data_IF_375524136932
#
_entry.id   IF_375524136932
#
_cell.length_a   1.000
_cell.length_b   1.000
_cell.length_c   1.000
_cell.angle_alpha   90.00
_cell.angle_beta   90.00
_cell.angle_gamma   90.00
#
_symmetry.space_group_name_H-M   'P 1'
#
loop_
_entity.id
_entity.type
_entity.pdbx_description
1 polymer ?
#
# COMPACT_ATOMS: atom_id res chain seq x y z
N UNK A 1 -39.05 -20.39 -22.01
CA UNK A 1 -37.85 -21.23 -21.70
C UNK A 1 -36.86 -19.75 -21.06
N UNK A 2 -37.96 -18.62 -21.49
CA UNK A 2 -37.16 -17.52 -22.00
C UNK A 2 -36.40 -16.28 -20.70
N UNK A 3 -37.41 -16.59 -19.58
CA UNK A 3 -36.84 -16.38 -18.36
C UNK A 3 -35.51 -16.59 -17.87
N UNK A 4 -34.98 -17.82 -18.26
CA UNK A 4 -33.67 -18.12 -17.88
C UNK A 4 -32.62 -17.95 -18.22
N UNK A 5 -33.02 -16.95 -19.55
CA UNK A 5 -32.00 -16.66 -20.52
C UNK A 5 -32.06 -15.11 -20.20
N UNK A 6 -32.98 -14.57 -19.77
CA UNK A 6 -33.00 -12.71 -19.35
C UNK A 6 -32.36 -12.81 -17.96
N UNK A 7 -32.21 -13.65 -17.14
CA UNK A 7 -31.92 -13.88 -15.81
C UNK A 7 -30.41 -14.12 -15.94
N UNK A 8 -29.80 -15.25 -16.53
CA UNK A 8 -28.71 -15.55 -16.80
C UNK A 8 -27.81 -13.84 -17.84
N UNK A 9 -27.98 -13.37 -18.80
CA UNK A 9 -27.79 -12.09 -19.55
C UNK A 9 -27.82 -11.03 -18.64
N UNK A 10 -28.76 -11.13 -17.42
CA UNK A 10 -28.57 -9.49 -16.31
C UNK A 10 -27.79 -10.16 -15.53
N UNK A 11 -27.50 -11.46 -14.99
CA UNK A 11 -26.22 -11.66 -14.02
C UNK A 11 -24.70 -11.07 -14.91
N UNK A 12 -24.73 -11.63 -16.48
CA UNK A 12 -23.45 -11.61 -16.85
C UNK A 12 -23.18 -9.93 -17.29
N UNK A 13 -24.27 -9.17 -17.54
CA UNK A 13 -23.94 -7.98 -17.73
C UNK A 13 -24.17 -6.98 -16.32
N UNK A 14 -24.43 -7.36 -15.21
CA UNK A 14 -24.46 -6.49 -14.03
C UNK A 14 -22.79 -7.40 -13.40
N UNK A 15 -22.04 -8.91 -14.14
CA UNK A 15 -20.99 -9.17 -13.74
C UNK A 15 -19.93 -7.75 -14.30
N UNK A 16 -20.29 -7.62 -16.13
CA UNK A 16 -19.57 -6.90 -17.01
C UNK A 16 -19.32 -5.32 -16.52
N UNK A 17 -20.31 -5.08 -15.69
CA UNK A 17 -20.31 -3.69 -14.96
C UNK A 17 -19.56 -3.41 -13.55
N UNK A 18 -19.60 -4.74 -13.11
CA UNK A 18 -18.73 -4.86 -11.83
C UNK A 18 -17.22 -5.04 -12.41
N UNK A 19 -16.79 -5.48 -13.26
CA UNK A 19 -15.99 -5.55 -13.88
C UNK A 19 -15.01 -4.10 -14.22
N UNK A 20 -15.62 -3.16 -14.91
CA UNK A 20 -15.60 -1.85 -15.07
C UNK A 20 -15.10 -0.93 -13.62
N UNK A 21 -15.91 -1.40 -12.75
CA UNK A 21 -15.49 -0.94 -11.29
C UNK A 21 -14.44 -1.58 -10.57
N UNK A 22 -13.23 -2.25 -11.03
CA UNK A 22 -12.24 -2.79 -10.01
C UNK A 22 -11.37 -1.70 -9.33
N UNK A 23 -11.07 -0.47 -10.49
CA UNK A 23 -10.17 0.10 -9.84
C UNK A 23 -10.86 1.20 -8.56
N UNK A 24 -10.65 1.23 -7.81
CA UNK A 24 -11.13 2.25 -6.40
C UNK A 24 -11.13 3.41 -6.92
N UNK A 25 -12.18 4.17 -6.55
CA UNK A 25 -12.47 5.38 -7.06
C UNK A 25 -11.40 5.98 -6.33
N UNK A 26 -10.88 7.06 -7.04
CA UNK A 26 -9.76 7.86 -5.84
C UNK A 26 -10.28 9.43 -5.73
N UNK A 27 -10.44 10.27 -4.79
CA UNK A 27 -10.40 11.53 -4.49
C UNK A 27 -9.42 12.57 -5.23
N UNK A 28 -9.86 13.81 -4.98
CA UNK A 28 -8.74 14.89 -5.62
C UNK A 28 -7.54 14.72 -5.41
N UNK A 29 -6.99 14.25 -4.45
CA UNK A 29 -5.80 14.13 -3.58
C UNK A 29 -5.35 12.70 -4.41
N UNK A 30 -5.73 11.90 -4.77
CA UNK A 30 -5.64 10.65 -5.39
C UNK A 30 -5.23 9.73 -3.76
N UNK A 31 -6.39 9.96 -2.75
CA UNK A 31 -6.89 9.42 -1.79
C UNK A 31 -8.04 8.21 -2.02
N UNK A 32 -7.95 7.34 -1.69
CA UNK A 32 -9.29 6.40 -1.55
C UNK A 32 -9.96 7.08 -1.28
N UNK A 33 -11.18 6.97 -2.18
CA UNK A 33 -12.56 7.71 -2.01
C UNK A 33 -13.21 6.15 -1.06
N UNK A 34 -14.08 6.83 0.15
CA UNK A 34 -14.93 5.56 0.63
C UNK A 34 -15.84 5.15 -0.32
N UNK A 35 -16.31 3.59 -0.41
CA UNK A 35 -16.94 3.14 -0.91
C UNK A 35 -17.49 1.60 -0.85
N UNK A 36 -18.54 1.09 -0.16
CA UNK A 36 -19.03 -0.01 0.81
C UNK A 36 -18.46 -1.10 -0.84
N UNK A 37 -18.35 -1.00 -1.87
CA UNK A 37 -18.04 -1.80 -2.68
C UNK A 37 -16.83 -2.42 -2.38
N UNK A 38 -15.49 -1.09 -2.36
CA UNK A 38 -14.42 -1.72 -2.12
C UNK A 38 -13.86 -1.87 -0.73
N UNK A 39 -14.61 -1.25 0.31
CA UNK A 39 -14.58 -1.09 1.83
C UNK A 39 -15.19 -2.57 2.56
N UNK A 40 -15.77 -3.29 1.78
CA UNK A 40 -17.24 -3.94 2.44
C UNK A 40 -17.10 -5.52 1.57
N UNK A 41 -17.57 -5.32 0.51
CA UNK A 41 -17.96 -6.29 -0.69
C UNK A 41 -16.76 -6.90 -0.88
N UNK A 42 -15.65 -6.60 -1.51
CA UNK A 42 -14.62 -6.97 -2.39
C UNK A 42 -14.18 -7.62 -1.11
N UNK A 43 -13.38 -7.17 -0.31
CA UNK A 43 -12.65 -7.75 0.48
C UNK A 43 -13.51 -8.96 1.50
N UNK A 44 -14.75 -8.87 2.05
CA UNK A 44 -14.81 -10.18 2.29
C UNK A 44 -15.43 -11.17 1.24
N UNK A 45 -15.10 -10.58 -0.25
CA UNK A 45 -15.31 -11.80 -1.80
C UNK A 45 -14.06 -12.50 -1.43
N UNK A 46 -13.08 -11.66 -1.15
CA UNK A 46 -11.70 -11.96 -1.35
C UNK A 46 -11.13 -13.09 -0.65
N UNK A 47 -12.02 -12.49 1.04
CA UNK A 47 -11.73 -13.50 2.67
C UNK A 47 -11.68 -14.71 1.74
N UNK A 48 -13.21 -15.19 1.13
CA UNK A 48 -14.40 -16.83 0.59
C UNK A 48 -12.83 -17.50 -0.49
N UNK A 49 -12.62 -16.11 -1.42
CA UNK A 49 -11.10 -16.73 -2.47
C UNK A 49 -10.13 -17.08 -1.22
N UNK A 50 -9.51 -16.48 -0.59
CA UNK A 50 -8.16 -16.93 0.19
C UNK A 50 -8.90 -17.97 0.84
N UNK A 51 -9.62 -18.46 1.63
CA UNK A 51 -9.98 -19.14 2.26
C UNK A 51 -10.28 -20.47 1.82
N UNK A 52 -10.94 -20.34 0.86
CA UNK A 52 -11.69 -21.54 0.19
C UNK A 52 -10.76 -21.90 -1.18
N UNK A 53 -10.25 -21.37 -1.62
CA UNK A 53 -9.76 -20.90 -3.10
C UNK A 53 -8.28 -21.18 -3.11
N UNK A 54 -7.68 -20.64 -2.00
CA UNK A 54 -6.07 -20.45 -1.72
C UNK A 54 -5.56 -20.94 -0.45
N UNK A 55 -6.65 -21.38 0.38
CA UNK A 55 -6.51 -22.13 1.97
C UNK A 55 -5.14 -21.30 2.58
N UNK A 56 -5.74 -19.80 2.60
CA UNK A 56 -4.99 -18.90 3.42
C UNK A 56 -5.64 -18.58 4.43
N UNK A 57 -5.12 -18.47 5.43
CA UNK A 57 -5.48 -17.64 6.70
C UNK A 57 -6.45 -16.69 7.14
N UNK A 58 -7.49 -16.65 7.48
CA UNK A 58 -8.30 -15.74 7.29
C UNK A 58 -8.87 -15.32 8.63
N UNK A 59 -8.09 -13.81 9.41
CA UNK A 59 -8.69 -13.83 10.80
C UNK A 59 -9.99 -13.02 10.80
N UNK A 60 -10.45 -13.68 11.73
CA UNK A 60 -12.20 -12.61 11.97
C UNK A 60 -12.03 -11.66 13.36
N UNK A 61 -10.72 -11.25 13.99
CA UNK A 61 -10.36 -10.14 14.64
C UNK A 61 -10.18 -8.67 13.99
N UNK A 62 -10.69 -7.97 15.06
CA UNK A 62 -10.84 -6.60 14.57
C UNK A 62 -9.61 -6.07 14.39
N UNK A 63 -9.72 -5.37 12.61
CA UNK A 63 -8.62 -4.81 12.49
C UNK A 63 -8.26 -3.29 13.41
N UNK A 64 -7.21 -3.22 14.17
CA UNK A 64 -6.44 -1.85 15.15
C UNK A 64 -6.41 -0.95 14.50
N UNK A 65 -6.41 0.38 15.26
CA UNK A 65 -5.89 1.48 14.49
C UNK A 65 -4.91 1.93 13.96
N UNK A 66 -3.85 1.25 14.79
CA UNK A 66 -2.30 1.06 13.81
C UNK A 66 -2.63 0.01 12.32
N UNK A 67 -3.34 -0.66 12.28
CA UNK A 67 -3.26 -1.50 11.01
C UNK A 67 -3.98 -0.86 10.04
N UNK A 68 -4.77 -0.18 10.81
CA UNK A 68 -5.59 0.83 9.38
C UNK A 68 -4.37 2.53 9.29
N UNK A 69 -3.91 2.85 9.60
CA UNK A 69 -2.88 3.37 9.33
C UNK A 69 -1.85 3.03 8.77
N UNK A 70 -1.26 2.04 9.06
CA UNK A 70 -0.50 0.98 8.27
C UNK A 70 -0.94 0.29 6.75
N UNK A 71 -1.98 0.75 6.25
CA UNK A 71 -3.16 0.24 5.32
C UNK A 71 -2.62 1.61 4.52
N UNK A 72 -3.16 2.46 5.05
CA UNK A 72 -3.41 3.86 4.69
C UNK A 72 -2.21 4.73 3.94
N UNK A 73 -0.82 4.33 4.75
CA UNK A 73 0.13 4.79 4.33
C UNK A 73 1.33 4.13 3.04
N UNK A 74 0.76 2.70 3.50
CA UNK A 74 1.42 1.50 2.43
C UNK A 74 0.35 2.17 1.02
N UNK A 75 -1.03 2.17 0.94
CA UNK A 75 -1.61 2.91 -0.28
C UNK A 75 -1.15 3.38 -1.39
N UNK A 76 -0.59 4.47 -0.84
CA UNK A 76 0.24 5.40 -1.51
C UNK A 76 1.11 5.10 -2.51
N UNK A 77 2.16 4.29 -1.81
CA UNK A 77 3.07 3.65 -2.54
C UNK A 77 2.35 2.70 -3.64
N UNK A 78 1.35 1.90 -3.43
CA UNK A 78 0.26 1.16 -5.03
C UNK A 78 -0.22 2.32 -5.54
N UNK A 79 -1.22 3.71 -5.24
CA UNK A 79 -1.58 4.27 -6.30
C UNK A 79 -1.64 6.04 -5.93
N UNK A 80 -0.40 5.81 -5.79
CA UNK A 80 0.39 7.49 -5.70
C UNK A 80 0.02 8.53 -7.30
N UNK A 81 -0.65 9.56 -7.48
CA UNK A 81 -1.25 10.14 -8.34
C UNK A 81 -0.29 10.13 -9.43
N UNK A 82 1.23 10.78 -9.23
CA UNK A 82 2.50 10.70 -9.71
C UNK A 82 2.82 9.42 -10.47
N UNK A 83 2.09 7.97 -9.79
CA UNK A 83 2.52 6.70 -10.65
C UNK A 83 1.42 5.91 -10.82
N UNK A 84 0.19 6.70 -11.36
CA UNK A 84 -1.09 6.06 -11.22
C UNK A 84 -1.07 5.65 -13.50
N UNK A 85 -0.20 6.39 -13.79
CA UNK A 85 -0.54 6.33 -15.27
C UNK A 85 0.79 5.13 -15.64
N UNK A 86 1.56 4.92 -14.70
CA UNK A 86 2.82 4.04 -14.82
C UNK A 86 2.88 3.21 -14.19
N UNK A 87 2.61 2.73 -12.76
CA UNK A 87 2.81 1.54 -12.09
C UNK A 87 0.85 1.07 -11.52
N UNK A 88 0.28 1.91 -11.71
CA UNK A 88 -1.08 0.99 -11.71
C UNK A 88 -1.77 0.37 -12.01
N UNK A 89 -2.15 -0.67 -12.00
CA UNK A 89 -2.70 -1.70 -12.79
C UNK A 89 -4.57 -1.62 -11.95
N UNK A 90 -5.21 -2.28 -12.77
CA UNK A 90 -6.35 -2.37 -12.09
C UNK A 90 -6.18 -3.93 -11.18
N UNK A 91 -5.14 -4.49 -11.30
CA UNK A 91 -4.84 -5.70 -10.26
C UNK A 91 -4.31 -5.33 -8.99
N UNK A 92 -4.19 -3.67 -8.91
CA UNK A 92 -3.79 -3.40 -7.59
C UNK A 92 -4.86 -3.78 -6.21
N UNK A 93 -6.29 -2.97 -7.05
CA UNK A 93 -7.18 -3.28 -6.17
C UNK A 93 -7.44 -4.90 -5.62
N UNK A 94 -7.54 -5.57 -6.53
CA UNK A 94 -8.40 -6.91 -6.41
C UNK A 94 -6.69 -8.10 -5.63
N UNK A 95 -5.34 -7.20 -5.53
CA UNK A 95 -4.53 -8.36 -4.59
C UNK A 95 -5.20 -7.38 -3.46
N UNK A 96 -5.41 -6.13 -2.96
CA UNK A 96 -5.82 -5.57 -1.76
C UNK A 96 -6.33 -6.18 -1.07
N UNK A 97 -8.08 -6.62 -1.93
CA UNK A 97 -8.56 -7.36 -1.37
C UNK A 97 -8.41 -8.38 -1.50
N UNK A 98 -7.56 -9.38 -1.60
CA UNK A 98 -7.41 -10.63 -1.62
C UNK A 98 -8.31 -11.61 -2.66
N UNK A 99 -8.43 -10.89 -2.90
CA UNK A 99 -9.68 -11.79 -5.34
C UNK A 99 -8.30 -12.14 -5.71
N UNK A 100 -7.45 -11.52 -5.82
CA UNK A 100 -5.79 -12.10 -6.70
C UNK A 100 -5.24 -12.40 -5.95
N UNK A 101 -4.40 -13.42 -6.38
CA UNK A 101 -3.04 -13.42 -5.73
C UNK A 101 -1.65 -12.14 -6.16
N UNK A 102 -0.97 -12.25 -4.76
CA UNK A 102 0.30 -11.08 -5.31
C UNK A 102 0.54 -10.94 -6.92
N UNK A 103 0.51 -10.87 -7.37
CA UNK A 103 1.29 -11.06 -8.95
C UNK A 103 1.96 -9.52 -9.59
N UNK A 104 3.35 -9.51 -9.10
CA UNK A 104 4.28 -8.54 -9.74
C UNK A 104 5.02 -9.13 -11.35
N UNK A 105 4.24 -10.18 -12.21
CA UNK A 105 5.08 -11.08 -13.57
C UNK A 105 4.69 -9.91 -14.62
N UNK A 106 3.90 -8.76 -13.96
CA UNK A 106 3.76 -7.64 -15.32
C UNK A 106 4.55 -6.01 -15.17
N UNK A 107 5.00 -6.06 -13.76
CA UNK A 107 6.17 -4.85 -13.65
C UNK A 107 7.32 -5.26 -13.79
N UNK A 108 7.32 -4.12 -15.18
CA UNK A 108 8.17 -4.44 -15.71
C UNK A 108 9.25 -3.09 -15.77
N UNK A 109 10.54 -2.70 -15.54
CA UNK A 109 11.07 -1.49 -15.24
C UNK A 109 10.90 -0.25 -16.14
N UNK A 110 11.02 -0.21 -17.37
CA UNK A 110 10.73 0.15 -18.48
C UNK A 110 9.68 1.17 -18.50
N UNK A 111 8.38 0.81 -17.66
CA UNK A 111 7.26 1.43 -18.03
C UNK A 111 7.36 2.63 -17.52
N UNK A 112 8.17 2.98 -16.55
CA UNK A 112 8.02 4.55 -15.71
C UNK A 112 8.97 5.22 -17.15
N UNK A 113 9.82 4.59 -17.50
CA UNK A 113 10.64 5.42 -18.57
C UNK A 113 10.03 5.59 -20.08
N UNK A 114 9.52 5.16 -20.46
CA UNK A 114 8.45 5.06 -21.37
C UNK A 114 7.37 6.23 -21.49
N UNK A 115 6.47 6.28 -20.04
CA UNK A 115 5.49 6.98 -20.00
C UNK A 115 6.42 8.60 -19.68
N UNK A 116 7.45 8.49 -19.00
CA UNK A 116 8.39 9.58 -19.13
C UNK A 116 8.42 10.41 -20.37
N UNK A 117 8.89 9.25 -21.37
CA UNK A 117 9.23 9.92 -22.59
C UNK A 117 7.71 10.10 -23.47
N UNK A 118 6.97 9.38 -23.31
CA UNK A 118 5.76 9.80 -24.12
C UNK A 118 5.00 11.52 -23.61
N UNK A 119 5.07 11.67 -22.21
CA UNK A 119 4.98 12.80 -22.07
C UNK A 119 5.50 13.90 -22.64
N UNK A 120 4.45 14.73 -22.85
CA UNK A 120 5.25 16.06 -23.67
C UNK A 120 5.83 17.50 -22.55
N UNK A 121 7.16 16.77 -22.42
CA UNK A 121 7.89 17.62 -22.20
C UNK A 121 8.98 18.56 -22.89
N UNK A 122 8.73 19.54 -22.79
CA UNK A 122 9.66 21.06 -23.40
C UNK A 122 11.09 20.73 -23.17
N UNK A 123 11.48 20.28 -22.04
CA UNK A 123 13.00 20.10 -22.36
C UNK A 123 13.37 19.02 -21.36
N UNK A 124 14.68 18.16 -21.88
CA UNK A 124 15.16 17.42 -20.85
C UNK A 124 15.38 17.57 -19.40
N UNK A 125 15.48 18.62 -19.04
CA UNK A 125 15.48 19.36 -17.65
C UNK A 125 14.45 19.18 -17.28
N UNK A 126 12.80 19.22 -17.71
CA UNK A 126 11.67 19.22 -16.98
C UNK A 126 11.68 17.14 -16.89
N UNK A 127 12.61 16.65 -17.77
CA UNK A 127 12.06 15.28 -17.39
C UNK A 127 13.22 15.15 -16.02
N UNK A 128 14.24 15.18 -15.94
CA UNK A 128 15.26 15.25 -14.73
C UNK A 128 14.34 15.76 -13.32
N UNK A 129 13.67 17.10 -13.66
CA UNK A 129 12.79 17.76 -12.53
C UNK A 129 11.64 16.74 -11.76
N UNK A 130 11.41 15.94 -13.17
CA UNK A 130 10.59 14.93 -12.77
C UNK A 130 10.46 14.09 -11.89
N UNK A 131 11.67 12.71 -12.39
CA UNK A 131 11.60 11.97 -11.77
C UNK A 131 12.59 12.30 -10.01
N UNK A 132 13.17 13.27 -9.98
CA UNK A 132 13.36 13.76 -8.83
C UNK A 132 12.54 14.32 -8.06
N UNK A 133 11.53 15.44 -8.71
CA UNK A 133 10.46 15.36 -7.74
C UNK A 133 9.39 13.46 -6.87
N UNK A 134 9.32 12.90 -8.14
CA UNK A 134 9.12 11.65 -7.88
C UNK A 134 9.64 10.74 -6.95
N UNK A 135 10.82 11.28 -6.88
CA UNK A 135 11.83 10.08 -5.77
C UNK A 135 11.87 11.15 -4.52
N UNK A 136 11.79 12.41 -4.30
CA UNK A 136 11.64 12.87 -3.38
C UNK A 136 10.33 12.72 -2.62
N UNK A 137 9.23 12.96 -3.42
CA UNK A 137 8.24 12.63 -2.73
C UNK A 137 7.59 11.27 -2.17
N UNK A 138 8.11 10.35 -2.34
CA UNK A 138 8.23 9.02 -2.06
C UNK A 138 9.11 8.83 -0.07
N UNK A 139 10.26 9.60 -0.71
CA UNK A 139 11.34 9.57 0.33
C UNK A 139 10.55 10.08 1.45
N UNK A 140 10.11 11.42 1.51
CA UNK A 140 9.32 12.58 2.42
C UNK A 140 8.17 11.73 3.21
N UNK A 141 7.50 10.42 2.46
CA UNK A 141 6.63 9.74 3.38
C UNK A 141 6.87 8.15 3.66
N UNK A 142 8.14 7.69 3.50
CA UNK A 142 9.15 6.59 3.84
C UNK A 142 9.06 6.42 5.53
N UNK A 143 9.85 7.77 6.08
CA UNK A 143 9.66 7.57 7.68
C UNK A 143 8.43 7.23 8.32
N UNK A 144 7.68 7.86 7.94
CA UNK A 144 6.00 7.89 8.87
C UNK A 144 5.68 6.54 8.36
N UNK A 145 5.80 5.92 7.37
CA UNK A 145 5.43 4.34 6.96
C UNK A 145 5.98 3.67 7.09
N UNK A 146 7.45 3.51 7.62
CA UNK A 146 8.18 2.61 8.87
C UNK A 146 7.37 2.77 9.72
N UNK A 147 7.34 3.54 10.61
CA UNK A 147 7.00 3.91 11.84
C UNK A 147 5.50 3.16 11.87
N UNK A 148 4.63 3.33 11.39
CA UNK A 148 3.30 3.04 11.11
C UNK A 148 3.31 0.82 10.83
N UNK A 149 4.32 0.77 10.26
CA UNK A 149 4.61 -0.79 9.92
C UNK A 149 5.17 -1.75 11.40
N UNK A 150 6.70 -0.48 11.90
CA UNK A 150 6.50 -1.03 12.66
C UNK A 150 5.63 -1.06 14.19
N UNK A 151 4.87 0.24 14.17
CA UNK A 151 4.07 -0.19 15.10
C UNK A 151 2.96 -1.49 14.98
N UNK A 152 2.73 -2.07 14.01
CA UNK A 152 2.01 -3.19 13.55
C UNK A 152 2.66 -4.34 13.90
N UNK A 153 3.84 -4.66 13.51
CA UNK A 153 5.05 -5.86 13.83
C UNK A 153 4.73 -5.35 15.27
N UNK A 154 5.38 -4.59 16.09
CA UNK A 154 5.13 -4.38 17.82
C UNK A 154 3.60 -5.32 18.05
N UNK A 155 2.33 -4.80 17.54
CA UNK A 155 1.14 -5.40 17.89
C UNK A 155 1.30 -6.56 17.78
N UNK A 156 1.51 -6.88 16.77
CA UNK A 156 1.61 -8.27 16.41
C UNK A 156 2.60 -9.36 17.47
N UNK A 157 3.43 -8.90 17.93
CA UNK A 157 4.56 -9.28 18.92
C UNK A 157 3.25 -9.33 20.22
N UNK A 158 2.90 -8.47 20.95
CA UNK A 158 2.44 -8.46 22.17
C UNK A 158 0.78 -8.71 21.49
N UNK A 159 0.21 -9.50 21.00
CA UNK A 159 -0.29 -9.91 20.81
C UNK A 159 0.07 -11.50 20.89
N UNK A 160 1.31 -12.24 20.60
CA UNK A 160 1.82 -13.16 20.43
C UNK A 160 2.00 -13.56 22.13
N UNK A 161 2.44 -12.33 22.95
CA UNK A 161 2.91 -12.48 23.98
C UNK A 161 1.88 -12.59 25.07
N UNK A 162 0.60 -11.71 24.68
CA UNK A 162 -0.59 -12.26 25.52
C UNK A 162 -1.52 -13.48 25.23
N UNK A 163 -1.43 -13.78 23.89
CA UNK A 163 -1.57 -15.09 23.78
C UNK A 163 -1.13 -16.54 24.77
N UNK A 164 0.55 -16.19 24.73
CA UNK A 164 1.23 -17.48 25.34
C UNK A 164 0.86 -17.09 26.94
N UNK A 165 1.02 -15.84 27.11
CA UNK A 165 0.48 -15.41 29.03
C UNK A 165 -0.79 -16.36 29.59
N UNK A 166 -2.04 -16.50 28.68
CA UNK A 166 -3.45 -16.67 28.72
C UNK A 166 -3.01 -18.73 29.12
N UNK A 167 -3.77 -18.72 30.13
CA UNK A 167 -3.87 -20.52 30.18
C UNK A 167 -5.37 -20.83 29.58
N UNK A 168 -5.30 -22.24 29.32
CA UNK A 168 -5.87 -23.12 28.22
C UNK A 168 -7.42 -23.27 27.99
N UNK A 169 -7.97 -22.03 28.72
CA UNK A 169 -9.04 -21.77 28.35
C UNK A 169 -10.06 -20.93 27.60
N UNK A 170 -8.67 -20.57 26.77
CA UNK A 170 -9.71 -19.65 25.33
C UNK A 170 -9.98 -20.79 24.36
N UNK A 171 -11.18 -19.80 23.78
CA UNK A 171 -11.87 -20.97 22.93
C UNK A 171 -10.91 -21.00 21.54
N UNK A 172 -10.84 -22.06 20.88
CA UNK A 172 -10.33 -23.21 20.18
C UNK A 172 -9.21 -22.25 18.89
N UNK A 173 -9.98 -21.28 18.05
CA UNK A 173 -10.05 -20.68 17.47
C UNK A 173 -9.33 -19.23 17.45
N UNK A 174 -8.70 -18.70 18.85
CA UNK A 174 -8.17 -17.34 19.21
C UNK A 174 -6.82 -17.78 18.76
N UNK A 175 -6.02 -18.61 18.95
CA UNK A 175 -4.92 -18.67 18.34
C UNK A 175 -4.66 -18.82 16.77
N UNK A 176 -5.48 -19.56 16.30
CA UNK A 176 -5.54 -19.40 14.83
C UNK A 176 -5.84 -18.06 14.25
N UNK A 177 -6.82 -17.18 15.12
CA UNK A 177 -7.52 -16.29 14.28
C UNK A 177 -5.97 -15.03 14.59
N UNK A 178 -5.15 -14.96 15.60
CA UNK A 178 -4.19 -14.40 15.81
C UNK A 178 -2.60 -14.78 14.78
N UNK A 179 -2.40 -16.79 14.44
CA UNK A 179 -2.17 -16.31 13.61
C UNK A 179 -2.30 -15.54 12.25
N UNK A 180 -3.45 -15.58 11.86
CA UNK A 180 -3.68 -15.85 10.34
C UNK A 180 -3.82 -13.85 10.43
N UNK A 181 -3.95 -13.30 11.59
CA UNK A 181 -3.95 -11.87 11.58
C UNK A 181 -2.58 -11.33 11.12
N UNK A 182 -1.65 -11.92 11.99
CA UNK A 182 -0.39 -12.12 11.33
C UNK A 182 -0.06 -11.91 10.14
N UNK A 183 -0.17 -13.23 9.22
CA UNK A 183 -0.12 -13.51 7.88
C UNK A 183 -0.94 -12.31 7.28
N UNK A 184 -1.85 -11.98 7.55
CA UNK A 184 -2.46 -10.99 6.71
C UNK A 184 -1.88 -10.22 6.83
N UNK A 185 -1.52 -9.20 8.19
CA UNK A 185 -0.04 -7.95 8.21
C UNK A 185 1.07 -8.52 7.41
N UNK A 186 1.90 -9.36 7.34
CA UNK A 186 3.05 -9.88 7.01
C UNK A 186 3.13 -9.66 5.64
N UNK A 187 1.74 -10.02 4.46
CA UNK A 187 1.60 -10.14 3.44
C UNK A 187 1.57 -9.20 2.75
N UNK A 188 1.12 -8.03 3.87
CA UNK A 188 0.31 -6.44 3.13
C UNK A 188 2.01 -5.87 3.18
N UNK A 189 2.56 -6.18 4.84
CA UNK A 189 4.10 -5.01 4.24
C UNK A 189 4.73 -6.06 3.37
N UNK A 190 5.07 -6.91 2.79
CA UNK A 190 5.79 -7.77 1.71
C UNK A 190 5.25 -7.21 0.56
N UNK A 191 3.64 -6.52 0.35
CA UNK A 191 3.84 -5.89 -1.16
C UNK A 191 4.48 -4.64 -0.71
N UNK A 192 4.55 -3.97 0.57
CA UNK A 192 4.96 -2.46 0.43
C UNK A 192 6.63 -2.75 -0.22
N UNK A 193 6.98 -3.91 0.61
CA UNK A 193 8.39 -3.99 0.08
C UNK A 193 8.50 -4.14 -1.22
N UNK A 194 7.83 -5.14 -1.79
CA UNK A 194 7.80 -5.35 -3.57
C UNK A 194 7.75 -3.80 -4.30
N UNK A 195 6.45 -2.61 -3.84
CA UNK A 195 6.24 -1.71 -4.69
C UNK A 195 7.24 -0.46 -4.52
N UNK A 196 8.05 -0.53 -3.44
CA UNK A 196 9.44 0.39 -2.80
C UNK A 196 10.46 0.03 -3.77
N UNK A 197 10.91 -1.19 -3.92
CA UNK A 197 11.65 -1.99 -4.92
C UNK A 197 11.22 -1.34 -6.54
N UNK A 198 9.94 -1.82 -6.71
CA UNK A 198 10.06 -1.44 -8.27
C UNK A 198 9.92 -0.15 -8.89
N UNK A 199 9.23 0.72 -7.67
CA UNK A 199 9.39 2.49 -7.31
C UNK A 199 11.12 2.74 -8.00
N UNK A 200 12.23 2.31 -7.11
CA UNK A 200 13.31 2.45 -7.02
C UNK A 200 13.82 2.25 -8.77
N UNK A 201 13.87 0.82 -8.64
CA UNK A 201 14.22 0.30 -9.68
C UNK A 201 13.95 1.16 -10.97
N UNK A 202 12.24 1.37 -11.38
CA UNK A 202 12.34 1.90 -12.27
C UNK A 202 12.85 3.89 -12.31
N UNK A 203 13.08 4.74 -11.09
CA UNK A 203 13.63 5.69 -11.34
C UNK A 203 14.88 5.53 -11.64
N UNK A 204 15.78 4.58 -11.19
CA UNK A 204 16.94 3.97 -11.59
C UNK A 204 17.46 3.80 -13.24
N UNK A 205 16.52 3.14 -13.64
CA UNK A 205 16.17 2.69 -15.02
C UNK A 205 16.42 4.03 -15.78
N UNK A 206 15.08 5.14 -15.38
CA UNK A 206 14.93 6.34 -16.18
C UNK A 206 16.23 7.37 -16.14
N UNK A 207 17.19 7.19 -14.82
CA UNK A 207 17.86 8.16 -14.76
C UNK A 207 19.20 7.48 -15.60
N UNK A 208 19.39 6.48 -15.92
CA UNK A 208 20.19 5.89 -16.73
C UNK A 208 19.98 6.04 -18.13
N UNK A 209 19.03 5.85 -18.60
CA UNK A 209 18.45 6.33 -20.03
C UNK A 209 18.46 7.26 -20.00
N UNK A 210 17.99 8.31 -19.26
CA UNK A 210 18.08 9.79 -20.26
C UNK A 210 19.56 10.62 -19.97
N UNK A 211 20.51 9.83 -18.75
CA UNK A 211 21.91 10.17 -18.98
C UNK A 211 22.58 9.46 -20.86
N UNK A 212 21.67 8.30 -20.98
CA UNK A 212 21.73 8.17 -22.45
C UNK A 212 21.57 8.63 -23.58
N UNK A 213 20.17 9.32 -23.51
CA UNK A 213 19.43 10.38 -24.72
C UNK A 213 20.41 11.46 -24.32
N UNK A 214 20.04 12.26 -23.11
CA UNK A 214 20.17 13.99 -23.17
C UNK A 214 21.25 13.82 -21.19
N UNK A 215 22.43 13.92 -21.72
CA UNK A 215 23.41 14.25 -20.50
C UNK A 215 23.07 15.61 -20.10
N UNK A 216 22.96 15.39 -18.30
CA UNK A 216 22.42 16.81 -18.24
C UNK A 216 23.25 16.69 -16.75
N UNK A 217 23.51 18.06 -15.66
CA UNK A 217 23.86 18.26 -14.54
C UNK A 217 22.85 18.16 -13.29
N UNK A 218 21.49 18.00 -13.53
CA UNK A 218 20.67 17.80 -12.96
C UNK A 218 20.48 16.14 -12.41
N UNK A 219 21.51 15.50 -13.48
CA UNK A 219 21.40 14.11 -13.03
C UNK A 219 21.96 14.10 -11.56
N UNK A 220 23.10 14.62 -11.02
CA UNK A 220 23.46 14.80 -9.89
C UNK A 220 22.26 14.81 -8.59
N UNK A 221 21.55 15.64 -8.86
CA UNK A 221 20.81 15.88 -7.80
C UNK A 221 19.52 14.68 -7.88
N UNK A 222 19.24 13.91 -8.97
CA UNK A 222 18.62 12.60 -8.96
C UNK A 222 19.11 11.51 -8.34
N UNK A 223 20.27 11.56 -8.61
CA UNK A 223 20.97 10.58 -7.96
C UNK A 223 21.08 10.80 -6.73
N UNK A 224 21.70 11.88 -6.38
CA UNK A 224 21.50 12.00 -4.65
C UNK A 224 20.11 11.27 -3.78
N UNK A 225 19.04 11.65 -4.68
CA UNK A 225 18.02 11.62 -4.03
C UNK A 225 17.57 9.76 -4.52
N UNK A 226 18.02 9.49 -5.38
CA UNK A 226 18.02 7.78 -5.34
C UNK A 226 18.89 6.84 -4.27
N UNK A 227 20.08 7.66 -4.21
CA UNK A 227 21.00 6.78 -2.88
C UNK A 227 20.32 7.02 -1.78
N UNK A 228 19.02 8.33 -1.04
CA UNK A 228 18.77 8.05 0.20
C UNK A 228 17.50 7.39 -0.18
N UNK A 229 16.38 7.32 -1.07
CA UNK A 229 15.94 6.07 -1.35
C UNK A 229 16.30 4.57 -1.22
N UNK A 230 17.57 4.85 -1.66
CA UNK A 230 17.71 2.93 -1.96
C UNK A 230 18.39 2.50 -0.03
N UNK A 231 18.35 3.22 0.59
CA UNK A 231 18.48 3.09 1.80
C UNK A 231 17.59 2.55 3.21
N UNK A 232 16.80 3.18 2.51
CA UNK A 232 14.74 2.91 2.75
C UNK A 232 14.87 1.45 2.16
N UNK A 233 14.98 1.06 0.94
CA UNK A 233 14.69 0.28 0.02
C UNK A 233 15.88 -1.05 0.84
N UNK A 234 17.33 -0.84 0.84
CA UNK A 234 17.55 -1.91 1.57
C UNK A 234 17.47 -1.99 2.99
N UNK A 235 17.00 -1.21 3.91
CA UNK A 235 16.19 -1.72 4.97
C UNK A 235 14.58 -2.29 4.94
N UNK A 236 13.85 -2.12 4.52
CA UNK A 236 12.48 -3.08 3.63
C UNK A 236 12.68 -4.22 3.28
N UNK A 237 13.79 -4.52 2.23
CA UNK A 237 14.42 -5.76 1.88
C UNK A 237 14.89 -6.43 3.78
N UNK A 238 15.39 -5.55 3.94
CA UNK A 238 15.64 -6.28 5.80
C UNK A 238 14.67 -6.54 6.36
N UNK A 239 13.62 -6.34 6.08
CA UNK A 239 12.38 -5.80 6.99
C UNK A 239 12.95 -5.30 8.51
N UNK A 240 14.01 -4.22 8.23
CA UNK A 240 14.19 -3.77 9.30
C UNK A 240 13.26 -2.15 9.05
N UNK A 241 12.54 -2.48 9.77
CA UNK A 241 11.17 -0.71 9.90
C UNK A 241 11.02 -0.59 11.07
N UNK A 242 11.97 -0.99 12.08
CA UNK A 242 11.67 -1.08 13.53
C UNK A 242 12.77 -0.46 13.76
N UNK A 243 13.93 -0.37 13.59
CA UNK A 243 15.53 0.17 13.90
C UNK A 243 15.22 1.38 14.27
N UNK A 244 16.34 1.88 14.63
CA UNK A 244 16.75 3.50 14.75
C UNK A 244 17.74 3.86 13.34
N UNK A 245 16.62 4.11 12.30
CA UNK A 245 17.09 4.57 11.15
C UNK A 245 17.24 6.17 11.32
N UNK A 246 18.75 6.38 11.63
CA UNK A 246 19.06 7.64 12.26
C UNK A 246 17.85 8.61 12.26
N UNK A 247 17.53 8.90 13.70
CA UNK A 247 17.10 10.61 13.90
C UNK A 247 17.76 11.21 13.40
N UNK A 248 16.63 11.65 12.18
CA UNK A 248 17.15 13.13 11.45
C UNK A 248 16.77 14.12 11.93
N UNK A 249 17.98 14.72 12.54
CA UNK A 249 17.59 16.00 14.02
C UNK A 249 16.84 16.67 13.20
N UNK A 250 15.39 17.16 13.54
CA UNK A 250 14.34 18.15 13.49
C UNK A 250 12.86 17.96 13.17
N UNK A 251 12.30 16.42 13.61
CA UNK A 251 11.13 16.13 13.09
C UNK A 251 10.34 16.48 14.82
N UNK A 252 9.89 17.57 15.08
CA UNK A 252 8.81 17.90 16.41
C UNK A 252 8.29 16.73 16.58
N UNK A 253 7.70 16.67 18.22
CA UNK A 253 6.78 15.66 18.43
C UNK A 253 6.04 15.93 18.74
N UNK A 254 5.35 16.62 17.21
CA UNK A 254 3.93 16.67 17.04
C UNK A 254 3.33 16.31 16.14
N UNK A 255 2.35 15.09 16.73
CA UNK A 255 1.55 14.23 15.78
C UNK A 255 0.26 15.22 15.39
N UNK A 256 -0.32 15.36 14.52
CA UNK A 256 -1.66 15.86 13.87
C UNK A 256 -1.97 14.39 13.45
N UNK A 257 -3.22 14.36 14.02
CA UNK A 257 -4.36 13.46 13.50
C UNK A 257 -4.53 13.42 12.28
N UNK A 258 -4.91 12.46 11.45
CA UNK A 258 -5.38 12.51 10.64
C UNK A 258 -6.76 12.80 10.60
N UNK A 259 -7.27 12.88 11.44
CA UNK A 259 -8.85 13.40 11.41
C UNK A 259 -9.13 14.61 12.16
N UNK A 260 -9.87 15.24 11.32
CA UNK A 260 -10.44 16.35 11.87
C UNK A 260 -11.55 15.82 13.04
N UNK A 261 -11.60 16.34 13.85
CA UNK A 261 -12.20 16.20 14.94
C UNK A 261 -13.76 16.76 14.14
N UNK A 262 -14.50 16.03 14.19
CA UNK A 262 -15.68 16.01 13.86
C UNK A 262 -16.76 16.40 15.52
N UNK A 263 -16.41 17.42 15.48
CA UNK A 263 -17.08 18.09 17.09
C UNK A 263 -18.15 17.40 17.36
N UNK A 264 -18.03 16.31 18.11
CA UNK A 264 -19.35 15.53 18.81
C UNK A 264 -19.76 14.35 19.50
N UNK A 265 -18.44 13.82 20.20
CA UNK A 265 -18.58 13.00 21.15
C UNK A 265 -18.22 13.53 22.47
N UNK A 266 -18.87 13.78 22.72
CA UNK A 266 -19.23 13.79 24.79
C UNK A 266 -18.38 13.05 25.67
N UNK A 267 -17.18 13.69 26.09
CA UNK A 267 -16.34 12.64 26.94
C UNK A 267 -17.22 12.00 27.98
N UNK A 268 -16.85 11.00 28.19
CA UNK A 268 -17.20 10.16 29.42
C UNK A 268 -16.06 10.51 30.44
N UNK A 269 -16.65 11.09 31.24
CA UNK A 269 -15.92 11.21 33.00
C UNK A 269 -15.88 10.37 33.34
N UNK A 270 -14.71 10.20 34.12
CA UNK A 270 -14.43 9.32 35.02
C UNK A 270 -14.79 9.34 36.73
N UNK A 271 -15.42 9.11 37.64
CA UNK A 271 -15.67 9.81 38.82
C UNK A 271 -14.72 9.72 39.61
N UNK A 272 -13.87 10.51 40.70
CA UNK A 272 -13.40 10.82 42.20
C UNK A 272 -14.22 10.34 42.78
#
# INVERSE_FOLDING_TARGET
MDKFWFVSGAIVLAGMIAACSVSRPVGDFGRAAPSWTHDTAMPAAGDLVAEYGRQEPVSKFNKTDQENEMHDRVWRFLVAAHAKDWLFDTHVELQRTRITPPRDETFTVERYYLWLKGESYNSSRTRYATVGRHVTADIDTLPTTFAAICAVVEIDRQRAVAYAGLNRQIGPNVGENMRARKYENDAFIDWFVRALNYRFSSYDYALDMLLVETPHEQSIAVDDALRRMKTFVDRANRYDFCGDGGRLPGQGTVVIPSRYQHSGDTEVVLPK
#
